data_IF_011878126366
#
_entry.id   IF_011878126366
#
_cell.length_a   1.000
_cell.length_b   1.000
_cell.length_c   1.000
_cell.angle_alpha   90.00
_cell.angle_beta   90.00
_cell.angle_gamma   90.00
#
_symmetry.space_group_name_H-M   'P 1'
#
loop_
_entity.id
_entity.type
_entity.pdbx_description
1 polymer ?
#
# COMPACT_ATOMS: atom_id res chain seq x y z
N UNK A 1 4.53 -15.47 -53.98
CA UNK A 1 3.97 -14.39 -52.98
C UNK A 1 4.71 -14.79 -51.40
N UNK A 2 5.54 -14.06 -51.18
CA UNK A 2 6.52 -14.40 -49.94
C UNK A 2 5.05 -13.05 -48.89
N UNK A 3 4.67 -14.31 -47.76
CA UNK A 3 4.48 -13.78 -46.72
C UNK A 3 6.08 -13.34 -45.54
N UNK A 4 6.09 -12.30 -45.93
CA UNK A 4 7.26 -11.98 -45.36
C UNK A 4 7.41 -12.24 -43.48
N UNK A 5 8.44 -12.70 -42.88
CA UNK A 5 8.59 -12.90 -41.50
C UNK A 5 8.22 -11.36 -40.82
N UNK A 6 7.19 -11.22 -39.90
CA UNK A 6 6.81 -9.96 -39.41
C UNK A 6 6.91 -10.35 -38.10
N UNK A 7 8.59 -10.25 -38.06
CA UNK A 7 9.15 -10.34 -36.42
C UNK A 7 8.55 -9.01 -35.25
N UNK A 8 7.23 -9.21 -34.68
CA UNK A 8 6.92 -8.44 -33.35
C UNK A 8 8.23 -7.71 -32.66
N UNK A 9 8.39 -6.40 -32.65
CA UNK A 9 9.58 -5.53 -31.97
C UNK A 9 9.32 -6.15 -30.51
N UNK A 10 7.89 -5.96 -29.69
CA UNK A 10 7.62 -5.75 -28.34
C UNK A 10 8.80 -6.77 -27.53
N UNK A 11 8.69 -8.01 -27.70
CA UNK A 11 8.77 -8.88 -26.82
C UNK A 11 10.38 -8.99 -26.84
N UNK A 12 11.05 -8.08 -26.48
CA UNK A 12 12.69 -7.51 -25.56
C UNK A 12 12.67 -6.79 -24.61
N UNK A 13 11.88 -6.09 -24.21
CA UNK A 13 11.59 -5.36 -23.05
C UNK A 13 11.67 -6.54 -21.70
N UNK A 14 12.93 -6.75 -21.24
CA UNK A 14 13.78 -7.31 -20.41
C UNK A 14 12.99 -6.57 -19.03
N UNK A 15 11.99 -6.97 -18.25
CA UNK A 15 11.48 -6.11 -16.93
C UNK A 15 12.41 -6.80 -16.20
N UNK A 16 13.17 -5.89 -15.56
CA UNK A 16 14.02 -6.01 -14.56
C UNK A 16 13.01 -6.27 -13.46
N UNK A 17 13.34 -7.46 -12.66
CA UNK A 17 12.24 -8.26 -11.49
C UNK A 17 12.26 -6.53 -10.36
N UNK A 18 10.97 -6.35 -10.53
CA UNK A 18 11.04 -5.90 -9.28
C UNK A 18 11.39 -6.22 -7.87
N UNK A 19 12.43 -5.81 -7.63
CA UNK A 19 12.81 -6.15 -6.07
C UNK A 19 11.95 -5.39 -5.09
N UNK A 20 10.70 -6.62 -4.53
CA UNK A 20 10.10 -5.83 -3.58
C UNK A 20 10.78 -5.42 -1.87
N UNK A 21 10.17 -4.09 -1.50
CA UNK A 21 11.08 -3.87 0.00
C UNK A 21 10.36 -4.59 1.20
N UNK A 22 10.13 -6.01 0.76
CA UNK A 22 10.15 -6.84 2.14
C UNK A 22 11.26 -7.89 1.89
N UNK A 23 12.08 -7.88 1.23
CA UNK A 23 13.17 -8.81 1.40
C UNK A 23 14.12 -8.31 2.75
N UNK A 24 14.02 -7.49 3.35
CA UNK A 24 14.45 -7.60 5.08
C UNK A 24 13.83 -7.36 6.08
N UNK A 25 13.49 -8.17 7.00
CA UNK A 25 13.20 -7.32 7.93
C UNK A 25 13.01 -5.94 8.56
N UNK A 26 11.91 -5.24 8.85
CA UNK A 26 11.68 -4.05 9.66
C UNK A 26 12.78 -4.60 11.01
N UNK A 27 13.98 -3.63 11.28
CA UNK A 27 14.58 -3.80 12.17
C UNK A 27 14.28 -2.80 13.50
N UNK A 28 13.15 -2.51 13.19
CA UNK A 28 12.74 -0.99 14.05
C UNK A 28 10.77 -1.07 14.26
N UNK A 29 10.47 -0.36 15.11
CA UNK A 29 8.82 -0.54 15.60
C UNK A 29 8.60 -0.03 13.77
N UNK A 30 7.30 -0.64 13.15
CA UNK A 30 6.43 -0.55 12.15
C UNK A 30 5.99 0.68 12.37
N UNK A 31 5.61 1.95 11.62
CA UNK A 31 4.80 2.80 11.79
C UNK A 31 3.85 2.55 10.46
N UNK A 32 2.92 2.48 10.58
CA UNK A 32 1.66 2.21 10.26
C UNK A 32 0.83 3.39 10.01
N UNK A 33 0.34 4.29 9.14
CA UNK A 33 -0.37 5.34 8.37
C UNK A 33 -1.77 5.09 8.72
N UNK A 34 -2.58 5.30 9.05
CA UNK A 34 -4.30 5.29 8.67
C UNK A 34 -4.51 7.03 8.34
N UNK A 35 -4.26 7.11 6.50
CA UNK A 35 -4.66 8.25 6.48
C UNK A 35 -6.20 8.60 6.30
N UNK A 36 -6.83 9.98 6.25
CA UNK A 36 -8.06 9.87 6.70
C UNK A 36 -8.97 10.15 7.60
N UNK A 37 -9.57 10.63 7.76
CA UNK A 37 -10.98 10.21 8.76
C UNK A 37 -12.28 9.69 8.90
N UNK A 38 -12.57 9.29 7.78
CA UNK A 38 -13.72 8.63 7.09
C UNK A 38 -14.24 7.20 7.52
N UNK A 39 -12.87 6.44 8.13
CA UNK A 39 -13.44 4.94 8.39
C UNK A 39 -12.75 5.19 10.15
N UNK A 40 -13.06 5.26 10.89
CA UNK A 40 -12.86 5.76 12.44
C UNK A 40 -12.72 3.85 13.06
N UNK A 41 -13.74 3.22 12.54
CA UNK A 41 -14.25 1.64 12.76
C UNK A 41 -12.71 1.00 12.38
N UNK A 42 -11.57 1.49 11.34
CA UNK A 42 -10.88 0.58 10.58
C UNK A 42 -9.69 0.76 12.18
N UNK A 43 -9.45 2.25 12.49
CA UNK A 43 -8.38 2.59 13.34
C UNK A 43 -8.90 1.73 14.73
N UNK A 44 -9.94 1.61 14.77
CA UNK A 44 -10.38 1.00 16.15
C UNK A 44 -10.06 0.05 16.58
N UNK A 45 -10.23 -0.96 15.54
CA UNK A 45 -10.30 -2.70 15.17
C UNK A 45 -9.19 -2.81 15.21
N UNK A 46 -8.01 -1.98 14.21
CA UNK A 46 -6.45 -2.72 14.15
C UNK A 46 -6.07 -2.01 15.23
N UNK A 47 -6.06 -0.90 16.47
CA UNK A 47 -5.47 -1.11 17.48
C UNK A 47 -5.74 -1.82 18.51
N UNK A 48 -7.26 -2.43 18.98
CA UNK A 48 -7.73 -3.48 19.68
C UNK A 48 -6.83 -4.56 19.05
N UNK A 49 -6.74 -5.13 17.96
CA UNK A 49 -5.91 -6.52 17.50
C UNK A 49 -4.49 -6.41 17.84
N UNK A 50 -3.86 -4.96 17.59
CA UNK A 50 -2.93 -4.79 18.13
C UNK A 50 -2.46 -4.81 19.58
N UNK A 51 -3.37 -4.50 20.61
CA UNK A 51 -3.05 -4.74 21.87
C UNK A 51 -3.27 -6.32 22.34
N UNK A 52 -4.36 -6.95 21.61
CA UNK A 52 -4.84 -7.93 21.98
C UNK A 52 -3.42 -9.39 21.76
N UNK A 53 -2.68 -9.09 20.60
CA UNK A 53 -1.83 -9.50 19.95
C UNK A 53 -0.11 -9.11 20.64
N UNK A 54 -0.22 -8.57 21.68
CA UNK A 54 0.60 -7.60 22.65
C UNK A 54 1.56 -7.57 21.38
N UNK A 55 1.72 -6.27 20.39
CA UNK A 55 2.21 -5.69 19.27
C UNK A 55 2.12 -4.57 19.21
N UNK A 56 2.26 -3.94 20.54
CA UNK A 56 2.01 -2.17 20.57
C UNK A 56 3.24 -1.91 20.92
N UNK A 57 4.64 -2.23 21.00
CA UNK A 57 5.79 -2.42 21.20
C UNK A 57 6.68 -2.16 19.74
N UNK A 58 6.17 -3.19 19.14
CA UNK A 58 6.80 -3.37 17.62
C UNK A 58 5.73 -2.40 16.42
N UNK A 59 4.54 -2.04 16.72
CA UNK A 59 4.01 -1.51 15.82
C UNK A 59 3.19 0.09 16.92
N UNK A 60 3.08 1.26 15.62
CA UNK A 60 3.16 2.68 15.90
C UNK A 60 1.68 2.63 14.93
N UNK A 61 0.85 2.89 15.34
CA UNK A 61 -0.23 3.19 14.83
C UNK A 61 -0.47 4.62 14.63
N UNK A 62 -0.45 5.33 13.59
CA UNK A 62 -0.14 6.87 13.30
C UNK A 62 -1.70 7.30 12.38
N UNK A 63 -2.42 8.20 13.30
CA UNK A 63 -3.54 8.94 12.68
C UNK A 63 -3.47 10.21 11.95
N UNK A 64 -3.73 10.21 10.47
CA UNK A 64 -3.04 12.02 10.12
C UNK A 64 -5.30 12.03 9.66
N UNK A 65 -5.74 13.32 10.00
CA UNK A 65 -6.94 13.09 9.49
C UNK A 65 -6.86 14.26 7.92
N UNK A 66 -5.96 14.82 7.48
CA UNK A 66 -5.84 15.56 6.05
C UNK A 66 -4.37 15.23 5.62
N UNK A 67 -4.14 15.66 3.79
CA UNK A 67 -3.46 15.81 3.18
C UNK A 67 -2.06 15.83 3.76
N UNK A 68 -1.74 16.98 4.62
CA UNK A 68 -0.89 17.42 4.96
C UNK A 68 -0.06 17.22 6.27
N UNK A 69 -1.05 16.59 6.90
CA UNK A 69 -0.60 15.69 7.54
C UNK A 69 0.25 14.59 7.20
N UNK A 70 -0.60 13.47 6.37
CA UNK A 70 -0.19 12.34 6.29
C UNK A 70 1.50 12.59 4.96
N UNK A 71 1.05 13.80 4.16
CA UNK A 71 2.53 13.84 3.50
C UNK A 71 3.49 14.39 4.38
N UNK A 72 3.55 14.80 5.69
CA UNK A 72 4.39 15.51 6.20
C UNK A 72 4.73 14.35 6.80
N UNK A 73 4.43 12.75 6.84
CA UNK A 73 4.71 11.71 8.12
C UNK A 73 5.27 10.83 6.77
N UNK A 74 4.87 10.71 5.31
CA UNK A 74 5.30 10.13 4.32
C UNK A 74 6.47 9.12 4.63
N UNK A 75 7.94 10.48 4.12
CA UNK A 75 9.15 9.93 4.95
C UNK A 75 9.36 8.63 5.72
N UNK A 76 8.65 8.75 6.88
CA UNK A 76 9.13 7.68 7.60
C UNK A 76 8.18 6.59 8.12
N UNK A 77 6.90 6.70 6.91
CA UNK A 77 5.61 5.03 7.70
C UNK A 77 6.15 3.72 6.37
N UNK A 78 5.69 2.76 7.08
CA UNK A 78 6.24 1.71 6.78
C UNK A 78 5.00 1.08 5.47
N UNK A 79 3.90 1.32 6.05
CA UNK A 79 2.79 0.67 5.87
C UNK A 79 2.20 1.87 5.77
N UNK A 80 0.93 1.92 4.54
CA UNK A 80 -0.25 3.24 4.55
C UNK A 80 -1.64 2.27 4.32
N UNK A 81 -2.10 2.92 4.94
CA UNK A 81 -4.25 2.43 4.86
C UNK A 81 -4.62 3.38 4.43
N UNK A 82 -4.96 3.57 3.17
CA UNK A 82 -6.02 4.99 3.13
C UNK A 82 -7.89 4.38 3.57
N UNK A 83 -7.98 5.80 4.66
CA UNK A 83 -9.29 5.34 4.54
C UNK A 83 -10.20 6.28 3.96
N UNK A 84 -10.54 5.50 2.72
CA UNK A 84 -10.85 6.35 1.67
C UNK A 84 -10.55 7.44 1.02
N UNK A 85 -8.97 7.89 1.55
CA UNK A 85 -7.86 8.79 0.83
C UNK A 85 -7.48 8.24 -0.60
N UNK A 86 -7.00 8.94 -1.44
CA UNK A 86 -6.38 8.63 -2.20
C UNK A 86 -4.80 8.91 -2.34
N UNK A 87 -4.03 7.64 -2.82
CA UNK A 87 -2.52 7.54 -3.07
C UNK A 87 -2.10 7.87 -4.24
N UNK A 88 -1.75 8.97 -4.54
CA UNK A 88 -1.11 9.71 -6.04
C UNK A 88 0.14 9.14 -5.59
N UNK A 89 0.81 9.28 -7.02
CA UNK A 89 2.04 9.16 -7.07
C UNK A 89 3.08 10.20 -6.19
N UNK A 90 2.43 11.36 -5.93
CA UNK A 90 3.26 12.17 -5.23
C UNK A 90 3.49 11.44 -3.69
N UNK A 91 2.26 10.87 -2.89
CA UNK A 91 2.47 10.62 -1.92
C UNK A 91 3.63 9.34 -1.88
N UNK A 92 3.32 8.36 -3.21
CA UNK A 92 3.95 7.24 -2.75
C UNK A 92 5.80 7.59 -3.28
N UNK A 93 5.99 8.43 -3.90
CA UNK A 93 7.59 9.05 -3.61
C UNK A 93 8.02 10.07 -2.80
N UNK A 94 6.97 10.97 -2.29
CA UNK A 94 7.66 11.31 -0.99
C UNK A 94 7.71 9.95 0.43
N UNK A 95 7.14 9.10 0.48
CA UNK A 95 7.04 7.70 1.11
C UNK A 95 8.17 6.83 1.03
N UNK A 96 9.53 7.60 1.40
CA UNK A 96 10.72 6.93 1.03
C UNK A 96 11.02 5.45 1.76
N UNK A 97 10.59 5.42 2.93
CA UNK A 97 10.46 4.31 3.91
C UNK A 97 9.18 3.15 3.38
N UNK A 98 8.17 3.04 2.62
CA UNK A 98 6.90 2.78 2.12
C UNK A 98 7.22 1.14 1.92
N UNK A 99 6.65 0.27 2.49
CA UNK A 99 6.81 -1.03 1.86
C UNK A 99 5.44 -1.59 1.44
N UNK A 100 4.12 -1.26 2.04
CA UNK A 100 2.83 -1.68 2.09
C UNK A 100 1.92 -0.39 1.72
N UNK A 101 1.15 -0.61 1.01
CA UNK A 101 -0.38 0.09 1.09
C UNK A 101 -1.51 -0.89 0.91
N UNK A 102 -2.30 -1.17 2.42
CA UNK A 102 -3.26 -1.91 2.37
C UNK A 102 -4.17 -1.12 3.13
N UNK A 103 -5.27 -1.74 1.39
CA UNK A 103 -6.83 -1.12 1.11
C UNK A 103 -7.68 -2.33 1.91
N UNK A 104 -8.51 -1.45 2.78
CA UNK A 104 -9.27 -2.45 3.39
C UNK A 104 -10.93 -2.59 3.16
N UNK A 105 -11.10 -3.05 1.53
CA UNK A 105 -11.77 -2.96 0.76
C UNK A 105 -11.75 -3.14 -0.38
N UNK A 106 -13.00 -3.96 -1.44
CA UNK A 106 -12.27 -4.30 -2.89
C UNK A 106 -11.42 -3.62 -3.65
N UNK A 107 -12.00 -2.79 -3.94
CA UNK A 107 -11.44 -1.39 -5.01
C UNK A 107 -10.00 -0.71 -4.49
N UNK A 108 -8.99 -0.64 -5.86
CA UNK A 108 -8.02 0.13 -5.61
C UNK A 108 -7.64 0.96 -6.67
N UNK A 109 -9.06 1.55 -6.55
CA UNK A 109 -9.19 3.04 -7.50
C UNK A 109 -8.52 4.44 -6.96
N UNK A 110 -8.03 4.59 -5.70
CA UNK A 110 -7.53 4.92 -4.89
C UNK A 110 -5.93 5.08 -4.98
N UNK A 111 -5.29 4.05 -5.00
CA UNK A 111 -4.03 3.84 -5.01
C UNK A 111 -3.38 3.61 -6.76
N UNK A 112 -2.26 4.40 -6.89
CA UNK A 112 -1.54 4.48 -8.40
C UNK A 112 -0.53 3.47 -7.70
N UNK A 113 -0.94 2.04 -8.31
CA UNK A 113 -0.50 0.95 -8.58
C UNK A 113 0.94 0.77 -9.65
N UNK A 114 1.10 1.42 -10.56
CA UNK A 114 2.40 1.81 -11.11
C UNK A 114 3.24 2.37 -10.52
N UNK A 115 3.08 3.86 -9.87
CA UNK A 115 4.06 4.46 -8.93
C UNK A 115 4.53 3.10 -7.85
N UNK A 116 3.75 2.57 -7.21
CA UNK A 116 4.35 1.54 -5.66
C UNK A 116 4.70 0.69 -6.42
N UNK A 117 4.36 -0.12 -8.04
CA UNK A 117 5.00 -1.34 -8.37
C UNK A 117 6.76 -0.54 -8.93
N UNK A 118 6.55 0.07 -9.40
CA UNK A 118 8.24 0.93 -9.73
C UNK A 118 8.90 1.15 -8.43
N UNK A 119 7.96 1.50 -7.68
CA UNK A 119 9.60 2.01 -6.10
C UNK A 119 9.29 0.48 -5.63
N UNK A 120 8.83 -0.39 -5.72
CA UNK A 120 8.80 -1.48 -5.05
C UNK A 120 8.09 -1.73 -4.00
N UNK A 121 6.76 -0.79 -3.70
CA UNK A 121 5.61 -1.03 -2.53
C UNK A 121 4.10 -1.62 -2.78
N UNK A 122 4.79 -2.86 -2.21
CA UNK A 122 3.10 -3.60 -2.72
C UNK A 122 2.08 -2.67 -2.17
N UNK A 123 1.02 -3.07 -3.01
CA UNK A 123 -0.34 -2.96 -3.00
C UNK A 123 -1.04 -3.92 -2.61
N UNK A 124 -1.86 -4.22 -1.48
CA UNK A 124 -2.87 -5.35 -1.40
C UNK A 124 -4.27 -4.95 -1.05
N UNK A 125 -5.65 -5.34 -0.98
CA UNK A 125 -6.77 -5.23 -1.03
C UNK A 125 -7.25 -6.54 -0.21
N UNK A 126 -8.68 -6.50 0.11
CA UNK A 126 -9.26 -7.38 0.39
C UNK A 126 -10.46 -8.18 -0.37
N UNK A 127 -10.12 -9.11 -1.18
CA UNK A 127 -10.91 -9.83 -1.36
C UNK A 127 -12.91 -9.77 -1.24
N UNK A 128 -13.56 -9.61 -2.11
CA UNK A 128 -15.32 -9.47 -1.70
C UNK A 128 -15.39 -11.10 -1.36
N UNK A 129 -15.10 -12.16 -2.32
CA UNK A 129 -15.99 -13.30 -2.28
C UNK A 129 -14.74 -14.24 -1.37
N UNK A 130 -16.58 -14.86 -0.19
CA UNK A 130 -16.10 -15.63 0.82
C UNK A 130 -15.23 -15.05 2.07
N UNK A 131 -15.01 -13.72 1.87
CA UNK A 131 -14.53 -13.41 3.08
C UNK A 131 -15.41 -12.35 4.24
N UNK A 132 -16.79 -12.13 3.70
CA UNK A 132 -17.68 -11.18 4.16
C UNK A 132 -17.79 -9.59 4.29
N UNK A 133 -16.51 -9.41 3.47
CA UNK A 133 -16.16 -7.88 3.14
C UNK A 133 -16.99 -7.80 1.79
N UNK A 134 -17.70 -6.63 1.40
CA UNK A 134 -18.38 -6.26 0.29
C UNK A 134 -19.41 -7.31 -0.18
N UNK A 135 -19.92 -8.23 0.50
CA UNK A 135 -20.98 -9.25 -0.10
C UNK A 135 -22.48 -8.44 -0.10
N UNK A 136 -23.03 -9.07 -1.12
CA UNK A 136 -24.00 -8.28 -1.48
C UNK A 136 -25.50 -9.16 -1.34
#
# INVERSE_FOLDING_TARGET
INRGDYTDPINSMSIAPVAWRFQTPLRQTCKVLCAGSHFPAGYHYTKQVLVERNLVNNVQLIRAATEHEWMELAPTVHVAIPFMERFHSEFIHAASQLRLIQQMGVGLEGVDIDAASQKGVAVANIPAHGTGNAQA
#
